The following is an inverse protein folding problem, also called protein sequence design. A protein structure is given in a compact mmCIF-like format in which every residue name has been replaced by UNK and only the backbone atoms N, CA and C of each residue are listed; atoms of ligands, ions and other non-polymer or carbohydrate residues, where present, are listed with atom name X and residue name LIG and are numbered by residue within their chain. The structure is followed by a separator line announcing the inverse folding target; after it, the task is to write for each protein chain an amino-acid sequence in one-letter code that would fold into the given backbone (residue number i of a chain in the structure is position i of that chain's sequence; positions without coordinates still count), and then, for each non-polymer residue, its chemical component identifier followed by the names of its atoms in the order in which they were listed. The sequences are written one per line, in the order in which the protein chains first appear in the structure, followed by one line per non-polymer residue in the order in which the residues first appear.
data_IF_744148571491
#
_entry.id   IF_744148571491
#
_cell.length_a   1.000
_cell.length_b   1.000
_cell.length_c   1.000
_cell.angle_alpha   90.00
_cell.angle_beta   90.00
_cell.angle_gamma   90.00
#
_symmetry.space_group_name_H-M   'P 1'
#
loop_
_entity.id
_entity.type
_entity.pdbx_description
1 polymer ?
#
# COMPACT_ATOMS: atom_id res chain seq x y z
N UNK A 1 -9.02 1.74 20.32
CA UNK A 1 -7.45 1.33 19.11
C UNK A 1 -8.32 0.39 18.71
N UNK A 2 -8.01 0.34 17.31
CA UNK A 2 -8.40 -1.17 16.76
C UNK A 2 -7.46 -1.53 15.69
N UNK A 3 -7.56 -2.58 15.15
CA UNK A 3 -6.54 -3.40 14.26
C UNK A 3 -5.76 -2.47 13.47
N UNK A 4 -6.61 -1.98 12.82
CA UNK A 4 -6.20 -0.85 11.57
C UNK A 4 -5.17 0.39 11.87
N UNK A 5 -5.77 1.10 13.13
CA UNK A 5 -5.37 2.19 13.81
C UNK A 5 -3.84 1.77 14.43
N UNK A 6 -3.81 0.30 14.81
CA UNK A 6 -2.36 0.38 15.69
C UNK A 6 -1.81 -0.18 13.82
N UNK A 7 -1.99 -0.73 12.68
CA UNK A 7 -1.44 -1.28 11.65
C UNK A 7 -0.73 -0.15 11.37
N UNK A 8 -1.96 0.93 10.86
CA UNK A 8 -1.63 2.46 9.90
C UNK A 8 -0.71 3.13 10.90
N UNK A 9 -0.75 3.10 12.07
CA UNK A 9 0.69 3.94 13.09
C UNK A 9 1.32 3.23 12.88
N UNK A 10 1.65 2.04 12.60
CA UNK A 10 3.12 1.48 12.72
C UNK A 10 3.45 1.94 11.00
N UNK A 11 3.19 1.97 10.19
CA UNK A 11 3.15 2.21 8.88
C UNK A 11 3.39 3.49 8.85
N UNK A 12 3.09 4.34 9.33
CA UNK A 12 3.57 6.11 9.66
C UNK A 12 4.54 6.37 9.94
N UNK A 13 5.25 5.45 11.31
CA UNK A 13 6.00 5.42 12.25
C UNK A 13 7.32 5.09 11.47
N UNK A 14 6.92 4.08 10.55
CA UNK A 14 8.23 3.76 9.52
C UNK A 14 8.37 4.40 8.51
N UNK A 15 7.47 5.32 8.09
CA UNK A 15 7.36 6.00 6.77
C UNK A 15 8.12 7.66 7.31
N UNK A 16 7.87 7.86 8.74
CA UNK A 16 8.54 8.69 9.04
C UNK A 16 10.19 8.81 9.57
N UNK A 17 10.82 6.95 9.90
CA UNK A 17 11.82 6.95 9.97
C UNK A 17 12.66 7.07 8.98
N UNK A 18 12.48 6.56 7.63
CA UNK A 18 13.14 6.09 6.58
C UNK A 18 13.01 7.76 5.77
N UNK A 19 11.99 8.36 5.96
CA UNK A 19 12.17 10.02 5.76
C UNK A 19 13.15 10.86 5.95
N UNK A 20 13.05 10.93 7.41
CA UNK A 20 14.43 11.19 8.22
C UNK A 20 15.80 10.26 8.07
N UNK A 21 15.94 9.53 7.87
CA UNK A 21 17.16 9.16 7.23
C UNK A 21 17.54 9.54 5.83
N UNK A 22 16.61 9.58 4.77
CA UNK A 22 16.58 9.94 3.60
C UNK A 22 17.06 11.65 3.41
N UNK A 23 16.44 12.56 4.58
CA UNK A 23 16.50 14.37 4.58
C UNK A 23 18.08 14.38 5.73
N UNK A 24 18.67 13.00 6.40
CA UNK A 24 19.78 13.04 7.21
C UNK A 24 21.26 13.65 6.61
N UNK A 25 21.77 14.14 7.20
CA UNK A 25 22.93 14.74 6.88
C UNK A 25 24.16 13.71 5.80
N UNK A 26 24.28 14.07 5.04
CA UNK A 26 24.82 13.21 3.73
C UNK A 26 24.36 12.22 2.84
N UNK A 27 23.13 12.64 3.01
CA UNK A 27 22.34 11.81 2.20
C UNK A 27 21.73 12.91 1.07
N UNK A 28 21.70 14.50 1.11
CA UNK A 28 21.32 15.66 0.45
C UNK A 28 21.95 15.65 -1.26
N UNK A 29 23.18 14.96 -1.45
CA UNK A 29 23.67 14.97 -2.73
C UNK A 29 23.81 13.31 -3.18
N UNK A 30 22.50 12.45 -3.06
CA UNK A 30 21.95 11.31 -2.95
C UNK A 30 20.44 11.44 -4.06
N UNK A 31 20.11 12.44 -3.80
CA UNK A 31 18.50 13.03 -4.42
C UNK A 31 18.53 14.03 -4.62
N UNK A 32 17.78 14.69 -5.92
CA UNK A 32 17.24 15.98 -6.81
C UNK A 32 16.92 17.20 -5.58
N UNK A 33 16.78 18.11 -5.37
CA UNK A 33 16.35 19.00 -4.95
C UNK A 33 15.04 19.22 -5.02
N UNK A 34 14.40 18.84 -6.00
CA UNK A 34 12.76 18.20 -5.72
C UNK A 34 12.30 16.79 -5.33
N UNK A 35 13.12 16.05 -4.92
CA UNK A 35 12.74 14.75 -4.21
C UNK A 35 13.18 15.63 -2.52
N UNK A 36 14.14 16.08 -2.67
CA UNK A 36 14.52 16.59 -1.05
C UNK A 36 12.99 17.31 -0.60
N UNK A 37 12.58 18.29 -1.57
CA UNK A 37 11.50 19.28 -1.14
C UNK A 37 10.31 18.46 -0.49
N UNK A 38 10.04 17.44 -1.53
CA UNK A 38 8.86 16.39 -1.55
C UNK A 38 9.25 15.35 -0.30
N UNK A 39 10.12 14.90 -0.16
CA UNK A 39 10.33 14.36 1.32
C UNK A 39 10.20 14.99 2.30
N UNK A 40 10.69 16.38 2.32
CA UNK A 40 10.18 17.14 3.70
C UNK A 40 8.75 17.42 3.74
N UNK A 41 7.99 17.66 3.01
CA UNK A 41 6.63 17.62 2.67
C UNK A 41 6.02 16.14 3.32
N UNK A 42 6.46 15.20 3.00
CA UNK A 42 5.47 13.82 2.91
C UNK A 42 5.83 13.86 4.84
N UNK A 43 7.46 13.99 5.47
CA UNK A 43 7.58 13.82 6.54
C UNK A 43 6.68 14.52 7.19
N UNK A 44 6.49 16.31 6.90
CA UNK A 44 5.75 16.36 7.78
C UNK A 44 4.37 16.41 7.85
N UNK A 45 3.67 16.05 6.59
CA UNK A 45 2.29 14.79 6.70
C UNK A 45 2.24 13.73 7.79
N UNK A 46 3.25 13.45 7.65
CA UNK A 46 3.44 11.99 8.18
C UNK A 46 3.51 11.87 9.63
N UNK A 47 4.01 12.98 10.29
CA UNK A 47 4.52 13.55 11.74
C UNK A 47 2.66 14.31 11.92
N UNK A 48 2.09 14.51 11.49
CA UNK A 48 0.91 15.49 11.80
C UNK A 48 -0.49 14.25 11.80
N UNK A 49 0.19 13.28 10.75
CA UNK A 49 -0.83 12.15 10.73
C UNK A 49 -1.03 11.14 11.58
N UNK A 50 0.59 10.94 12.30
CA UNK A 50 0.71 10.17 13.47
C UNK A 50 -0.12 10.91 14.66
N UNK A 51 0.45 12.06 14.94
CA UNK A 51 -0.08 12.63 16.17
C UNK A 51 -1.80 12.33 15.60
N UNK A 52 -1.97 12.67 14.95
CA UNK A 52 -3.71 13.01 14.70
C UNK A 52 -4.45 11.69 15.13
N UNK A 53 -3.45 11.06 14.97
CA UNK A 53 -4.24 9.24 15.24
C UNK A 53 -4.06 8.42 16.74
N UNK A 54 -2.55 9.47 17.29
CA UNK A 54 -2.42 9.24 18.67
C UNK A 54 -3.16 9.62 19.54
N UNK A 55 -3.67 11.00 19.22
CA UNK A 55 -5.01 12.07 19.67
C UNK A 55 -6.41 11.00 19.61
N UNK A 56 -6.74 9.75 18.99
CA UNK A 56 -7.74 9.02 18.46
C UNK A 56 -8.52 9.67 17.34
N UNK A 57 -7.58 10.16 17.05
CA UNK A 57 -8.41 11.02 15.09
C UNK A 57 -8.94 9.46 14.56
N UNK A 58 -9.63 9.77 12.67
CA UNK A 58 -10.39 8.85 12.18
C UNK A 58 -9.24 8.32 11.33
N UNK A 59 -9.49 7.43 10.73
CA UNK A 59 -8.05 6.52 9.96
C UNK A 59 -8.82 7.17 8.98
N UNK A 60 -7.56 7.65 7.62
CA UNK A 60 -7.59 8.42 6.45
C UNK A 60 -7.15 7.55 5.65
N UNK A 61 -8.38 7.47 4.24
CA UNK A 61 -8.11 6.52 2.94
C UNK A 61 -7.21 6.62 2.17
N UNK A 62 -6.07 6.36 1.82
CA UNK A 62 -6.77 4.49 1.50
C UNK A 62 -6.27 3.90 2.47
N UNK A 63 -5.41 4.14 3.37
CA UNK A 63 -5.10 3.49 4.43
C UNK A 63 -5.56 2.62 5.25
N UNK A 64 -6.52 2.88 5.43
CA UNK A 64 -7.75 1.93 6.10
C UNK A 64 -8.04 0.58 5.64
N UNK A 65 -8.01 1.17 4.22
CA UNK A 65 -9.02 -0.44 3.16
C UNK A 65 -7.86 -1.52 3.26
N UNK A 66 -6.78 -1.22 3.29
CA UNK A 66 -5.61 -2.26 3.46
C UNK A 66 -5.09 -2.50 5.03
N UNK A 67 -4.89 -1.58 5.50
CA UNK A 67 -4.86 -2.20 7.50
C UNK A 67 -5.84 -2.83 8.16
N UNK A 68 -6.89 -2.71 7.69
CA UNK A 68 -8.13 -3.77 8.41
C UNK A 68 -7.62 -5.34 8.05
N UNK A 69 -7.32 -5.50 6.95
CA UNK A 69 -7.12 -7.12 6.15
C UNK A 69 -5.70 -7.05 6.17
N UNK A 70 -4.89 -6.63 6.97
CA UNK A 70 -3.61 -7.12 6.95
C UNK A 70 -3.14 -8.49 7.53
N UNK A 71 -2.42 -9.20 7.40
CA UNK A 71 -2.78 -10.52 7.84
C UNK A 71 -4.14 -11.59 7.65
N UNK A 72 -5.02 -10.56 7.03
CA UNK A 72 -6.10 -11.67 6.71
C UNK A 72 -6.12 -12.66 5.56
N UNK A 73 -6.64 -13.66 5.26
CA UNK A 73 -6.85 -14.41 4.27
C UNK A 73 -7.51 -13.82 3.06
N UNK A 74 -6.74 -13.35 1.87
CA UNK A 74 -7.87 -12.16 0.52
C UNK A 74 -7.15 -13.69 -0.53
N UNK A 75 -8.52 -13.11 -1.68
CA UNK A 75 -8.85 -13.44 -2.98
C UNK A 75 -9.23 -13.16 -3.72
N UNK A 76 -8.89 -13.27 -5.10
CA UNK A 76 -9.58 -12.64 -6.08
C UNK A 76 -10.97 -13.26 -6.62
N UNK A 77 -12.31 -12.82 -6.31
CA UNK A 77 -13.31 -13.37 -6.99
C UNK A 77 -13.76 -12.14 -8.21
N UNK A 78 -14.76 -12.82 -8.38
CA UNK A 78 -15.87 -12.42 -9.70
C UNK A 78 -17.23 -11.70 -8.90
N UNK A 79 -17.71 -10.49 -9.08
CA UNK A 79 -18.84 -10.51 -8.89
C UNK A 79 -19.93 -10.79 -9.78
N UNK A 80 -21.26 -10.55 -9.21
CA UNK A 80 -22.63 -11.57 -9.78
C UNK A 80 -22.40 -10.86 -11.64
N UNK A 81 -22.14 -11.36 -12.52
CA UNK A 81 -22.59 -10.78 -14.25
C UNK A 81 -23.60 -9.66 -13.99
N UNK A 82 -24.87 -9.83 -13.43
CA UNK A 82 -25.45 -8.79 -13.44
C UNK A 82 -25.09 -6.97 -13.25
N UNK A 83 -24.39 -7.02 -12.21
CA UNK A 83 -23.90 -5.82 -12.17
C UNK A 83 -22.31 -5.43 -12.96
N UNK A 84 -22.32 -6.16 -13.88
CA UNK A 84 -21.19 -5.90 -14.90
C UNK A 84 -19.80 -6.92 -14.30
N UNK A 85 -19.60 -7.35 -15.03
CA UNK A 85 -18.13 -8.72 -14.20
C UNK A 85 -16.62 -7.98 -13.63
N UNK A 86 -17.37 -7.33 -12.49
CA UNK A 86 -16.32 -6.89 -11.49
C UNK A 86 -15.81 -7.78 -11.02
N UNK A 87 -14.30 -7.31 -11.31
CA UNK A 87 -13.11 -8.08 -10.19
C UNK A 87 -12.47 -7.75 -8.61
N UNK A 88 -13.52 -8.58 -7.59
CA UNK A 88 -13.39 -7.95 -6.54
C UNK A 88 -12.10 -8.80 -5.55
N UNK A 89 -11.47 -7.73 -4.85
CA UNK A 89 -10.65 -8.71 -3.99
C UNK A 89 -11.84 -8.41 -2.52
N UNK A 90 -11.70 -10.00 -2.15
CA UNK A 90 -12.29 -10.36 -0.79
C UNK A 90 -11.67 -10.79 -0.09
N UNK A 91 -11.85 -10.57 1.12
CA UNK A 91 -11.48 -11.02 2.65
C UNK A 91 -11.96 -12.18 2.85
N UNK A 92 -11.60 -13.90 2.85
CA UNK A 92 -12.48 -14.65 3.45
C UNK A 92 -12.04 -14.59 4.76
N UNK A 93 -11.39 -13.95 5.70
CA UNK A 93 -11.14 -13.70 7.20
C UNK A 93 -12.67 -13.05 7.66
N UNK A 94 -13.02 -11.79 6.89
CA UNK A 94 -14.43 -10.44 7.18
C UNK A 94 -15.21 -11.17 6.75
N UNK A 95 -15.41 -12.02 5.62
CA UNK A 95 -16.14 -12.52 4.96
C UNK A 95 -17.03 -11.16 4.11
N UNK A 96 -16.00 -10.03 3.70
CA UNK A 96 -16.54 -9.39 2.88
C UNK A 96 -15.78 -8.67 1.82
N UNK A 97 -16.15 -7.82 0.75
CA UNK A 97 -15.07 -7.44 -0.23
C UNK A 97 -14.49 -6.31 0.35
N UNK A 98 -13.13 -5.98 -0.04
CA UNK A 98 -12.55 -5.09 0.57
C UNK A 98 -11.87 -4.37 -0.53
N UNK A 99 -12.43 -4.25 -1.45
CA UNK A 99 -11.80 -3.84 -2.36
C UNK A 99 -12.61 -4.31 -4.23
N UNK A 100 -13.64 -3.49 -4.43
CA UNK A 100 -13.99 -3.88 -6.10
C UNK A 100 -13.80 -2.44 -6.86
N UNK A 101 -13.46 -2.82 -8.70
CA UNK A 101 -12.82 -2.38 -8.97
C UNK A 101 -13.96 -2.48 -10.24
N UNK A 102 -14.56 -1.67 -10.22
CA UNK A 102 -15.33 -1.80 -11.93
C UNK A 102 -14.16 -1.78 -13.05
N UNK A 103 -14.92 -2.39 -14.68
CA UNK A 103 -13.74 -2.65 -15.35
C UNK A 103 -13.50 -1.33 -16.08
N UNK A 104 -14.50 0.16 -15.23
CA UNK A 104 -14.17 1.20 -16.18
C UNK A 104 -13.12 2.00 -15.73
N UNK A 105 -12.67 1.66 -14.39
CA UNK A 105 -12.15 2.46 -13.41
C UNK A 105 -10.87 1.81 -13.90
N UNK A 106 -10.22 0.67 -14.00
CA UNK A 106 -8.73 0.61 -13.56
C UNK A 106 -8.16 -0.21 -15.20
N UNK A 107 -9.06 0.49 -16.21
CA UNK A 107 -8.35 -0.18 -17.74
C UNK A 107 -8.22 -1.64 -17.98
N UNK A 108 -8.49 -2.03 -18.63
CA UNK A 108 -8.73 -3.52 -19.52
C UNK A 108 -7.55 -4.06 -18.69
N UNK A 109 -6.40 -3.67 -18.74
CA UNK A 109 -5.01 -4.16 -18.50
C UNK A 109 -5.00 -4.70 -16.88
N UNK A 110 -5.57 -4.36 -16.12
CA UNK A 110 -5.73 -4.16 -14.83
C UNK A 110 -6.23 -5.16 -14.47
N UNK A 111 -7.77 -5.44 -14.73
CA UNK A 111 -8.81 -6.81 -14.92
C UNK A 111 -8.39 -7.77 -15.49
N UNK A 112 -7.97 -7.90 -16.63
CA UNK A 112 -7.21 -9.14 -17.07
C UNK A 112 -6.49 -9.83 -16.26
N UNK A 113 -4.89 -8.92 -15.71
CA UNK A 113 -4.04 -9.19 -15.27
C UNK A 113 -4.89 -9.66 -13.59
N UNK A 114 -5.54 -9.18 -12.75
CA UNK A 114 -6.49 -10.26 -11.45
C UNK A 114 -7.31 -11.17 -11.90
N UNK A 115 -7.98 -10.57 -12.97
CA UNK A 115 -8.43 -12.35 -13.12
C UNK A 115 -7.78 -13.82 -13.55
N UNK A 116 -6.66 -13.40 -14.31
CA UNK A 116 -5.86 -14.62 -13.97
C UNK A 116 -5.71 -15.10 -12.86
N UNK A 117 -6.05 -14.37 -11.63
CA UNK A 117 -5.44 -15.00 -10.25
C UNK A 117 -7.30 -15.19 -9.49
N UNK A 118 -7.98 -15.49 -10.06
CA UNK A 118 -9.68 -15.92 -9.40
C UNK A 118 -9.43 -16.98 -8.54
N UNK A 119 -9.41 -16.42 -7.42
CA UNK A 119 -9.66 -17.86 -6.18
C UNK A 119 -7.97 -18.00 -5.66
N UNK A 120 -7.09 -17.50 -6.13
CA UNK A 120 -5.50 -17.55 -5.22
C UNK A 120 -5.59 -17.30 -4.32
N UNK A 121 -4.87 -17.52 -3.37
CA UNK A 121 -4.24 -17.30 -1.85
C UNK A 121 -3.51 -15.29 -2.40
N UNK A 122 -4.18 -14.40 -2.30
CA UNK A 122 -3.63 -13.15 -2.07
C UNK A 122 -3.29 -12.70 -0.83
N UNK A 123 -2.15 -11.72 -0.30
CA UNK A 123 -1.65 -11.28 0.97
C UNK A 123 -1.02 -9.81 0.51
N UNK A 124 -1.32 -9.39 1.45
CA UNK A 124 -0.68 -7.85 1.32
C UNK A 124 0.59 -8.32 1.88
N UNK A 125 1.20 -7.11 0.81
CA UNK A 125 3.33 -7.27 1.30
C UNK A 125 3.34 -6.27 1.88
N UNK A 126 3.87 -5.80 2.79
CA UNK A 126 5.17 -4.56 3.58
C UNK A 126 6.11 -5.68 3.17
N UNK A 127 6.98 -4.56 2.48
CA UNK A 127 8.38 -4.72 1.77
C UNK A 127 9.17 -3.21 1.89
N UNK A 128 10.24 -3.19 2.42
CA UNK A 128 11.25 -2.46 3.07
C UNK A 128 11.81 -1.69 1.44
N UNK A 129 11.88 -2.58 1.11
CA UNK A 129 13.13 -2.30 -0.34
C UNK A 129 14.75 -2.87 0.20
N UNK A 130 15.37 -3.34 -0.58
CA UNK A 130 16.67 -3.54 -0.50
C UNK A 130 17.27 -2.04 -0.51
N UNK A 131 18.50 -1.72 0.32
CA UNK A 131 18.98 -0.87 -0.01
C UNK A 131 19.91 -1.15 -1.07
N UNK A 132 19.83 -1.92 -2.54
CA UNK A 132 20.19 -1.98 -3.44
C UNK A 132 21.18 -1.32 -4.30
N UNK A 133 22.05 -1.52 -4.49
CA UNK A 133 22.91 -0.79 -5.32
C UNK A 133 23.43 1.07 -5.36
N UNK A 134 23.01 1.22 -4.17
CA UNK A 134 23.37 3.09 -3.72
C UNK A 134 21.96 3.70 -4.23
N UNK A 135 20.96 3.27 -4.97
CA UNK A 135 19.30 3.97 -4.59
C UNK A 135 18.99 3.55 -3.38
N UNK A 136 19.00 4.77 -2.67
CA UNK A 136 18.24 4.93 -1.36
C UNK A 136 16.82 4.61 -1.63
N UNK A 137 16.27 3.87 -1.34
CA UNK A 137 14.77 3.11 -0.39
C UNK A 137 14.29 4.31 0.39
N UNK A 138 13.34 5.63 -0.02
CA UNK A 138 13.28 6.10 1.50
C UNK A 138 11.19 6.05 1.88
N UNK A 139 11.54 4.70 1.52
CA UNK A 139 9.96 4.70 2.06
C UNK A 139 9.76 2.91 2.10
N UNK A 140 8.56 2.37 2.26
CA UNK A 140 8.21 0.78 2.14
C UNK A 140 7.08 1.02 1.70
N UNK A 141 7.29 -0.29 0.34
CA UNK A 141 6.07 -0.56 -0.25
C UNK A 141 4.69 -1.51 0.24
N UNK A 142 3.54 -1.31 0.54
CA UNK A 142 2.50 -1.89 0.73
C UNK A 142 2.15 -2.49 -1.16
N UNK A 143 1.42 -3.73 -0.68
CA UNK A 143 1.39 -4.23 -2.19
C UNK A 143 0.46 -5.43 -1.85
N UNK A 144 -0.45 -5.79 -3.26
CA UNK A 144 -0.96 -7.25 -2.83
C UNK A 144 0.51 -8.79 -3.80
N UNK A 145 0.28 -9.57 -2.84
CA UNK A 145 1.29 -10.85 -3.76
C UNK A 145 0.54 -11.74 -3.82
N UNK A 146 0.32 -12.27 -5.15
CA UNK A 146 -0.21 -14.25 -5.47
C UNK A 146 0.38 -15.13 -5.00
N UNK A 147 0.40 -15.60 -3.78
CA UNK A 147 1.05 -16.88 -3.38
C UNK A 147 0.62 -18.00 -4.14
N UNK A 148 -0.41 -18.18 -4.73
CA UNK A 148 -0.33 -19.36 -5.59
C UNK A 148 0.32 -19.18 -6.63
N UNK A 149 0.48 -18.42 -7.15
CA UNK A 149 1.32 -18.28 -8.68
C UNK A 149 2.75 -18.20 -8.01
N UNK A 150 3.99 -18.60 -8.71
CA UNK A 150 5.26 -18.04 -8.86
C UNK A 150 6.04 -17.61 -9.83
N UNK A 151 6.68 -16.55 -9.07
CA UNK A 151 7.93 -16.18 -9.98
C UNK A 151 8.86 -16.66 -10.52
N UNK A 152 10.07 -16.14 -11.18
CA UNK A 152 11.09 -17.02 -11.60
C UNK A 152 12.38 -17.25 -10.54
N UNK A 153 11.80 -16.88 -9.23
CA UNK A 153 12.69 -17.26 -8.16
C UNK A 153 11.45 -18.34 -7.03
N UNK A 154 10.82 -18.29 -7.31
CA UNK A 154 9.82 -19.41 -6.86
C UNK A 154 9.18 -18.31 -5.77
N UNK A 155 9.31 -17.20 -5.66
CA UNK A 155 8.78 -16.01 -4.81
C UNK A 155 7.03 -16.06 -5.26
N UNK A 156 6.09 -15.04 -4.44
CA UNK A 156 5.08 -14.90 -5.02
C UNK A 156 4.95 -14.18 -6.35
N UNK A 157 3.92 -13.52 -6.85
CA UNK A 157 3.87 -12.85 -7.95
C UNK A 157 3.06 -10.96 -7.37
N UNK A 158 3.89 -10.21 -7.65
CA UNK A 158 3.44 -9.06 -7.43
C UNK A 158 2.13 -8.37 -8.00
N UNK A 159 0.92 -8.62 -7.57
CA UNK A 159 0.01 -8.11 -8.22
C UNK A 159 -0.57 -6.31 -8.30
N UNK A 160 0.22 -5.97 -7.14
CA UNK A 160 -0.07 -3.81 -7.38
C UNK A 160 1.52 -4.00 -5.93
N UNK A 161 1.46 -3.03 -6.18
CA UNK A 161 2.03 -2.31 -5.06
C UNK A 161 2.19 -0.48 -5.10
N UNK A 162 2.12 -0.33 -3.82
CA UNK A 162 2.11 1.08 -3.64
C UNK A 162 3.05 1.75 -2.42
N UNK A 163 3.57 2.94 -2.42
CA UNK A 163 4.66 3.77 -1.57
C UNK A 163 3.59 4.37 -0.33
N UNK A 164 4.09 3.52 1.18
CA UNK A 164 3.25 4.44 2.08
C UNK A 164 3.11 6.21 2.30
N UNK A 165 4.47 5.92 1.93
CA UNK A 165 5.32 8.06 1.68
C UNK A 165 4.33 8.60 1.00
N UNK A 166 4.07 7.88 -0.40
CA UNK A 166 3.08 8.98 -1.64
C UNK A 166 1.64 9.05 -0.99
N UNK A 167 1.28 8.37 0.02
CA UNK A 167 -0.24 8.55 0.22
C UNK A 167 -0.03 10.05 1.36
N UNK A 168 0.46 10.50 1.75
CA UNK A 168 0.57 11.78 2.12
C UNK A 168 0.55 12.67 0.96
N UNK A 169 1.42 12.60 0.06
CA UNK A 169 1.18 13.79 -0.77
C UNK A 169 -0.62 13.40 -1.36
N UNK A 170 -1.31 12.56 -1.51
CA UNK A 170 -2.50 12.21 -1.75
C UNK A 170 -3.41 13.23 -0.50
N UNK A 171 -3.60 13.24 0.70
CA UNK A 171 -4.17 13.34 1.72
C UNK A 171 -3.82 15.30 1.90
N UNK A 172 -3.59 15.61 0.81
CA UNK A 172 -3.27 17.28 1.02
C UNK A 172 -3.55 17.69 -0.37
N UNK A 173 -4.25 16.91 -1.92
CA UNK A 173 -4.30 17.43 -2.83
C UNK A 173 -6.03 16.80 -2.59
N UNK A 174 -6.48 16.68 -2.04
CA UNK A 174 -8.08 16.33 -1.85
C UNK A 174 -8.66 17.74 -1.09
#
# INVERSE_FOLDING_TARGET
MGHAERVVMGWTRRSIELLERALGPGRRDRVTEAEFARYEHQLWWARRYLDHLEMGGELLRPADEWAQHHEHDLTIGQGPPEEGAEIILFCRTCDDPVWANAPEESGEDMAAKYAEHLGHDIRIRRDEGPEERGVAVYGFDIGLDCHTCKNYENGPIALFSGRVSDWFDELWNG
#
